data_IF_991905986984
#
_entry.id   IF_991905986984
#
_cell.length_a   1.000
_cell.length_b   1.000
_cell.length_c   1.000
_cell.angle_alpha   90.00
_cell.angle_beta   90.00
_cell.angle_gamma   90.00
#
_symmetry.space_group_name_H-M   'P 1'
#
loop_
_entity.id
_entity.type
_entity.pdbx_description
1 polymer ?
#
# COMPACT_ATOMS: atom_id res chain seq x y z
N UNK A 1 11.53 -17.79 -0.29
CA UNK A 1 9.93 -17.67 1.07
C UNK A 1 9.45 -16.73 -0.17
N UNK A 2 8.15 -17.90 0.06
CA UNK A 2 6.73 -17.22 -1.25
C UNK A 2 6.63 -15.84 -0.17
N UNK A 3 6.68 -14.70 -0.77
CA UNK A 3 6.19 -13.39 -0.49
C UNK A 3 4.50 -13.72 -0.50
N UNK A 4 3.76 -13.41 0.04
CA UNK A 4 2.21 -13.22 -0.28
C UNK A 4 2.04 -11.91 -0.53
N UNK A 5 1.22 -11.36 -1.33
CA UNK A 5 0.70 -10.21 -1.94
C UNK A 5 -0.02 -9.26 -0.28
N UNK A 6 0.30 -8.44 0.19
CA UNK A 6 -0.37 -7.40 1.16
C UNK A 6 -2.25 -7.42 0.77
N UNK A 7 -2.06 -7.62 -0.49
CA UNK A 7 -3.86 -7.13 -1.18
C UNK A 7 -3.88 -8.51 -2.35
N UNK A 8 -5.32 -9.45 -1.54
CA UNK A 8 -5.54 -10.44 -2.12
C UNK A 8 -6.61 -10.77 -3.38
N UNK A 9 -6.31 -10.41 -4.49
CA UNK A 9 -6.81 -10.07 -5.95
C UNK A 9 -7.71 -11.48 -6.14
N UNK A 10 -8.40 -12.17 -4.88
CA UNK A 10 -9.19 -13.34 -5.39
C UNK A 10 -10.21 -13.29 -4.30
N UNK A 11 -10.17 -12.16 -3.92
CA UNK A 11 -10.98 -11.32 -2.72
C UNK A 11 -11.74 -10.25 -3.10
N UNK A 12 -12.81 -9.83 -2.46
CA UNK A 12 -13.28 -8.29 -2.86
C UNK A 12 -12.72 -7.08 -2.28
N UNK A 13 -13.00 -6.07 -3.28
CA UNK A 13 -12.23 -4.87 -2.35
C UNK A 13 -12.70 -4.53 -0.52
N UNK A 14 -13.61 -5.13 -0.83
CA UNK A 14 -14.72 -4.75 1.18
C UNK A 14 -13.69 -6.31 2.01
N UNK A 15 -13.62 -7.01 1.35
CA UNK A 15 -13.00 -8.24 2.42
C UNK A 15 -11.12 -7.66 2.93
N UNK A 16 -10.63 -7.16 1.38
CA UNK A 16 -9.31 -6.57 1.38
C UNK A 16 -9.43 -5.10 2.60
N UNK A 17 -10.73 -4.81 2.52
CA UNK A 17 -10.36 -3.37 3.02
C UNK A 17 -11.13 -3.86 4.50
N UNK A 18 -11.60 -4.55 4.99
CA UNK A 18 -11.97 -4.99 6.50
C UNK A 18 -11.12 -5.77 7.02
N UNK A 19 -9.93 -6.99 6.39
CA UNK A 19 -9.13 -7.68 6.74
C UNK A 19 -8.17 -7.77 6.69
N UNK A 20 -7.33 -7.09 5.27
CA UNK A 20 -6.03 -6.59 4.87
C UNK A 20 -5.60 -5.40 5.76
N UNK A 21 -4.35 -5.15 5.98
CA UNK A 21 -3.14 -5.96 4.68
C UNK A 21 -3.03 -7.05 5.51
N UNK A 22 -2.78 -8.10 4.59
CA UNK A 22 -2.32 -9.63 4.86
C UNK A 22 -0.74 -9.44 4.91
N UNK A 23 0.13 -9.56 5.44
CA UNK A 23 1.60 -9.73 6.06
C UNK A 23 1.77 -10.65 6.72
N UNK A 24 2.50 -11.41 5.88
CA UNK A 24 3.38 -12.72 6.07
C UNK A 24 4.99 -12.61 6.80
N UNK A 25 4.99 -11.18 7.28
CA UNK A 25 6.34 -11.08 7.51
C UNK A 25 6.24 -10.08 8.76
N UNK A 26 7.29 -10.45 9.70
CA UNK A 26 7.85 -9.49 10.54
C UNK A 26 8.29 -7.99 10.09
N UNK A 27 7.66 -6.69 9.99
CA UNK A 27 8.37 -5.48 9.68
C UNK A 27 9.68 -5.16 10.35
N UNK A 28 10.68 -4.64 9.76
CA UNK A 28 12.06 -4.95 10.00
C UNK A 28 11.81 -3.69 11.46
N UNK A 29 12.89 -3.88 12.20
CA UNK A 29 13.52 -2.75 12.75
C UNK A 29 13.77 -1.20 12.20
N UNK A 30 13.38 -0.02 12.39
CA UNK A 30 13.89 0.89 11.60
C UNK A 30 14.88 1.71 12.36
N UNK A 31 16.05 2.35 12.16
CA UNK A 31 16.38 3.25 12.45
C UNK A 31 16.15 4.76 11.98
N UNK A 32 15.65 5.67 12.94
CA UNK A 32 15.42 7.08 11.88
C UNK A 32 15.70 8.15 11.94
N UNK A 33 16.66 8.29 11.34
CA UNK A 33 18.12 9.25 10.51
C UNK A 33 17.12 10.06 9.48
N UNK A 34 16.38 11.01 9.70
CA UNK A 34 16.53 12.29 9.12
C UNK A 34 17.08 12.76 7.71
N UNK A 35 17.67 11.88 6.67
CA UNK A 35 18.60 12.50 5.75
C UNK A 35 18.32 13.16 4.40
N UNK A 36 17.04 13.12 4.48
CA UNK A 36 16.15 13.85 2.93
C UNK A 36 14.89 15.56 3.45
N UNK A 37 14.74 15.88 2.87
CA UNK A 37 13.77 16.70 2.36
C UNK A 37 12.75 16.64 1.56
N UNK A 38 11.45 16.47 1.97
CA UNK A 38 10.42 16.47 0.48
C UNK A 38 9.23 17.56 0.94
N UNK A 39 9.14 18.41 0.73
CA UNK A 39 7.90 19.82 0.31
C UNK A 39 8.06 19.91 2.00
N UNK A 40 9.47 20.66 2.09
CA UNK A 40 9.65 21.17 3.41
C UNK A 40 9.66 20.56 4.90
N UNK A 41 9.49 18.95 4.78
CA UNK A 41 9.65 17.50 5.62
C UNK A 41 10.64 17.32 5.57
N UNK A 42 11.18 17.15 6.84
CA UNK A 42 12.19 16.13 6.90
C UNK A 42 11.88 14.51 6.79
N UNK A 43 12.48 13.84 5.99
CA UNK A 43 12.09 12.47 6.25
C UNK A 43 13.21 11.56 6.19
N UNK A 44 12.79 10.31 6.30
CA UNK A 44 14.29 9.29 6.52
C UNK A 44 14.76 8.70 4.91
N UNK A 45 13.26 8.52 3.86
CA UNK A 45 13.86 8.43 2.58
C UNK A 45 12.95 8.56 1.52
N UNK A 46 12.91 9.01 0.25
CA UNK A 46 12.59 9.08 -0.76
C UNK A 46 11.34 7.97 -1.43
N UNK A 47 11.34 7.34 -0.39
CA UNK A 47 10.60 5.57 -0.94
C UNK A 47 8.93 5.79 -0.09
N UNK A 48 8.22 5.30 -1.07
CA UNK A 48 7.03 5.88 -0.59
C UNK A 48 6.09 4.82 -1.81
N UNK A 49 4.70 5.24 -0.90
CA UNK A 49 3.44 4.55 -1.36
C UNK A 49 2.36 4.79 -1.70
N UNK A 50 1.89 4.89 -3.23
CA UNK A 50 1.17 5.70 -4.03
C UNK A 50 0.15 5.44 -3.23
N UNK A 51 -1.16 6.34 -3.68
CA UNK A 51 -2.65 6.04 -2.90
C UNK A 51 -3.88 4.56 -3.15
N UNK A 52 -3.44 4.19 -4.45
CA UNK A 52 -3.77 2.80 -4.54
C UNK A 52 -4.18 1.83 -3.42
N UNK A 53 -2.82 1.31 -3.41
CA UNK A 53 -2.75 0.44 -2.29
C UNK A 53 -2.78 0.40 -1.04
N UNK A 54 -3.20 2.08 -0.38
CA UNK A 54 -3.32 2.56 0.93
C UNK A 54 -5.03 2.68 1.14
N UNK A 55 -5.43 1.65 1.10
CA UNK A 55 -7.05 1.14 1.63
C UNK A 55 -7.65 2.03 2.57
N UNK A 56 -6.71 2.28 3.83
CA UNK A 56 -7.32 3.06 4.91
C UNK A 56 -6.04 2.74 6.02
N UNK A 57 -6.23 3.18 7.07
CA UNK A 57 -5.34 3.46 8.37
C UNK A 57 -4.48 2.20 9.01
N UNK A 58 -5.14 1.05 8.49
CA UNK A 58 -4.30 -0.24 8.90
C UNK A 58 -3.46 -0.79 7.63
N UNK A 59 -3.63 0.06 6.58
CA UNK A 59 -2.20 -0.22 5.26
C UNK A 59 -1.31 0.79 5.13
N UNK A 60 -1.66 1.95 6.01
CA UNK A 60 -1.14 3.42 5.72
C UNK A 60 0.04 2.79 7.08
N UNK A 61 -0.56 2.18 7.90
CA UNK A 61 0.81 2.03 9.29
C UNK A 61 1.34 0.68 8.85
N UNK A 62 0.88 -0.61 8.34
CA UNK A 62 1.61 -1.29 7.81
C UNK A 62 2.47 -0.86 7.04
N UNK A 63 2.43 -0.45 6.36
CA UNK A 63 3.50 -0.03 4.62
C UNK A 63 4.70 1.00 5.77
N UNK A 64 4.59 1.70 6.55
CA UNK A 64 5.00 2.52 7.49
C UNK A 64 6.07 1.92 8.33
N UNK A 65 5.73 0.78 8.78
CA UNK A 65 6.19 -0.20 9.57
C UNK A 65 7.34 -0.89 8.83
N UNK A 66 6.70 -1.40 7.54
CA UNK A 66 7.69 -1.71 6.39
C UNK A 66 8.83 -1.24 6.14
N UNK A 67 9.00 0.10 5.93
CA UNK A 67 9.79 1.16 5.79
C UNK A 67 9.57 2.37 4.88
N UNK A 68 8.56 2.09 4.43
CA UNK A 68 8.30 3.33 3.59
C UNK A 68 7.94 4.84 4.40
N UNK A 69 8.12 5.98 4.16
CA UNK A 69 8.17 7.38 4.63
C UNK A 69 7.02 8.21 4.00
N UNK A 70 7.10 7.90 2.95
CA UNK A 70 6.21 8.61 1.61
C UNK A 70 4.77 7.91 1.23
N UNK A 71 3.79 8.16 2.43
CA UNK A 71 2.57 7.21 2.14
C UNK A 71 1.72 8.15 1.93
N UNK A 72 0.63 7.75 0.39
CA UNK A 72 -0.04 8.85 -0.10
C UNK A 72 -1.44 8.60 0.36
N UNK A 73 -1.90 8.74 1.43
CA UNK A 73 -3.14 7.84 1.64
C UNK A 73 -4.54 8.50 0.44
N UNK A 74 -5.38 7.92 0.88
CA UNK A 74 -6.33 7.60 -0.82
C UNK A 74 -6.71 8.42 -1.13
N UNK A 75 -7.23 8.45 -1.99
CA UNK A 75 -8.14 9.66 -3.06
C UNK A 75 -9.79 9.48 -2.34
N UNK A 76 -10.10 10.71 -1.77
CA UNK A 76 -11.10 11.26 -1.06
C UNK A 76 -11.90 11.40 -2.14
N UNK A 77 -13.49 11.29 -1.72
CA UNK A 77 -14.57 11.74 -2.47
C UNK A 77 -15.53 12.58 -1.74
N UNK A 78 -16.36 13.44 -2.30
CA UNK A 78 -17.59 14.18 -1.77
C UNK A 78 -18.42 13.43 -1.11
N UNK A 79 -18.57 12.14 -1.71
CA UNK A 79 -19.84 11.08 -0.96
C UNK A 79 -19.47 9.85 -1.41
N UNK A 80 -19.99 9.16 -0.61
CA UNK A 80 -19.55 7.64 -0.28
C UNK A 80 -20.13 6.93 -1.58
N UNK A 81 -19.09 6.39 -2.17
CA UNK A 81 -19.16 4.91 -3.52
C UNK A 81 -18.90 4.10 -3.21
N UNK A 82 -19.93 2.98 -3.36
CA UNK A 82 -19.30 1.84 -3.26
C UNK A 82 -18.40 1.62 -4.19
N UNK A 83 -17.41 0.19 -4.23
CA UNK A 83 -16.39 -0.13 -5.05
C UNK A 83 -17.02 -1.04 -6.05
N UNK A 84 -16.51 -1.08 -7.42
CA UNK A 84 -16.69 -2.17 -8.17
C UNK A 84 -16.92 -3.33 -7.52
N UNK A 85 -17.95 -5.03 -7.82
CA UNK A 85 -17.73 -5.80 -7.70
C UNK A 85 -16.54 -6.51 -8.15
N UNK A 86 -16.37 -7.96 -7.52
CA UNK A 86 -14.86 -8.21 -7.82
C UNK A 86 -15.54 -9.07 -9.21
N UNK A 87 -14.55 -9.36 -10.07
CA UNK A 87 -13.39 -8.75 -9.95
C UNK A 87 -12.89 -7.12 -10.43
N UNK A 88 -12.11 -6.33 -9.36
CA UNK A 88 -11.89 -5.09 -8.97
C UNK A 88 -10.51 -4.86 -9.35
N UNK A 89 -9.98 -6.03 -9.18
CA UNK A 89 -8.23 -5.77 -9.31
C UNK A 89 -7.76 -6.97 -10.36
N UNK A 90 -6.84 -7.32 -11.12
CA UNK A 90 -6.65 -8.02 -11.50
C UNK A 90 -4.70 -8.08 -12.05
N UNK A 91 -4.27 -9.40 -11.47
CA UNK A 91 -2.58 -9.60 -11.97
C UNK A 91 -2.38 -9.38 -13.43
N UNK A 92 -1.76 -9.16 -14.18
CA UNK A 92 -1.42 -9.63 -15.67
C UNK A 92 -0.23 -10.51 -15.77
N UNK A 93 -0.30 -11.06 -16.35
CA UNK A 93 0.83 -11.66 -16.06
C UNK A 93 1.14 -12.08 -17.91
N UNK A 94 2.40 -10.52 -18.38
CA UNK A 94 2.92 -10.34 -19.52
C UNK A 94 3.94 -10.43 -19.74
N UNK A 95 4.44 -11.11 -20.70
CA UNK A 95 5.85 -11.19 -20.85
C UNK A 95 6.42 -10.04 -22.05
N UNK A 96 7.41 -8.98 -21.51
CA UNK A 96 7.11 -8.08 -22.38
C UNK A 96 6.94 -6.70 -22.03
N UNK A 97 6.39 -6.23 -21.29
CA UNK A 97 5.88 -4.95 -20.73
C UNK A 97 6.78 -3.88 -20.83
N UNK A 98 7.71 -3.91 -20.80
CA UNK A 98 8.54 -2.84 -21.04
C UNK A 98 9.74 -3.40 -21.72
N UNK A 99 9.40 -3.23 -22.95
CA UNK A 99 10.43 -3.17 -24.54
C UNK A 99 9.78 -2.22 -25.20
#
# INVERSE_FOLDING_TARGET
MKVHPTYDIERSYEDNYKEGPFLDITPPQRTVTPEHSFLDFQVNSLLGVPAGPLLNANWVITYAKLGFDLLVYKTVRTAERPCHPNPNCMYLSQKRQLR
#
